data_IF_394779377927
#
_entry.id   IF_394779377927
#
_cell.length_a   1.000
_cell.length_b   1.000
_cell.length_c   1.000
_cell.angle_alpha   90.00
_cell.angle_beta   90.00
_cell.angle_gamma   90.00
#
_symmetry.space_group_name_H-M   'P 1'
#
loop_
_entity.id
_entity.type
_entity.pdbx_description
1 polymer ?
#
# COMPACT_ATOMS: atom_id res chain seq x y z
N UNK A 1 15.54 -12.58 13.53
CA UNK A 1 16.72 -11.17 13.84
C UNK A 1 17.99 -11.81 13.06
N UNK A 2 18.86 -12.82 13.61
CA UNK A 2 19.69 -13.80 13.05
C UNK A 2 20.08 -13.61 11.67
N UNK A 3 18.38 -14.77 11.27
CA UNK A 3 18.33 -14.71 9.92
C UNK A 3 18.04 -13.58 9.03
N UNK A 4 17.37 -12.51 9.43
CA UNK A 4 17.21 -11.44 8.49
C UNK A 4 18.68 -10.49 8.50
N UNK A 5 19.15 -10.24 9.59
CA UNK A 5 20.70 -10.11 9.29
C UNK A 5 22.10 -10.69 8.42
N UNK A 6 21.88 -12.03 8.19
CA UNK A 6 22.37 -13.19 7.42
C UNK A 6 21.62 -12.49 5.51
N UNK A 7 20.39 -12.47 5.83
CA UNK A 7 19.92 -11.77 4.19
C UNK A 7 20.49 -10.92 3.75
N UNK A 8 19.96 -9.88 4.96
CA UNK A 8 20.64 -8.57 4.38
C UNK A 8 21.75 -8.44 3.99
N UNK A 9 23.07 -9.17 4.43
CA UNK A 9 24.31 -9.32 3.78
C UNK A 9 24.19 -10.18 2.44
N UNK A 10 23.60 -11.01 2.42
CA UNK A 10 23.30 -11.84 1.12
C UNK A 10 23.28 -11.54 -0.02
N UNK A 11 21.77 -9.95 0.63
CA UNK A 11 21.22 -9.31 -0.71
C UNK A 11 22.23 -8.83 -1.35
N UNK A 12 22.97 -7.96 -0.28
CA UNK A 12 23.97 -6.30 -0.83
C UNK A 12 24.86 -7.07 -1.19
N UNK A 13 25.47 -8.69 -1.11
CA UNK A 13 26.66 -9.42 -1.68
C UNK A 13 26.37 -9.39 -3.18
N UNK A 14 25.16 -9.99 -3.67
CA UNK A 14 24.32 -10.44 -4.76
C UNK A 14 24.32 -9.49 -5.70
N UNK A 15 24.18 -8.01 -5.40
CA UNK A 15 24.15 -6.90 -6.08
C UNK A 15 26.15 -6.16 -6.00
N UNK A 16 27.31 -6.75 -6.66
CA UNK A 16 28.15 -6.58 -6.75
C UNK A 16 28.62 -5.13 -6.67
N UNK A 17 27.59 -4.31 -7.61
CA UNK A 17 27.98 -3.10 -8.13
C UNK A 17 27.77 -1.90 -6.55
N UNK A 18 26.69 -2.64 -6.12
CA UNK A 18 26.51 -1.56 -4.60
C UNK A 18 27.22 -2.14 -3.39
N UNK A 19 27.36 -3.45 -3.15
CA UNK A 19 28.81 -3.74 -2.54
C UNK A 19 29.71 -3.09 -2.43
N UNK A 20 30.61 -3.12 -3.89
CA UNK A 20 31.77 -2.52 -3.89
C UNK A 20 31.88 -0.72 -3.62
N UNK A 21 30.40 -0.18 -4.17
CA UNK A 21 30.16 1.08 -4.12
C UNK A 21 29.88 1.40 -2.45
N UNK A 22 29.11 0.67 -1.80
CA UNK A 22 29.39 0.85 0.04
C UNK A 22 30.56 0.24 0.65
N UNK A 23 31.25 -0.64 0.19
CA UNK A 23 32.65 -0.80 0.64
C UNK A 23 33.66 0.45 0.42
N UNK A 24 33.52 1.04 -0.76
CA UNK A 24 34.69 2.32 -0.95
C UNK A 24 34.33 3.85 0.19
N UNK A 25 33.07 3.70 -0.01
CA UNK A 25 32.10 4.90 0.69
C UNK A 25 32.78 4.92 2.07
N UNK A 26 32.40 3.73 2.65
CA UNK A 26 32.89 3.13 3.52
C UNK A 26 34.24 3.65 3.91
N UNK A 27 35.37 3.33 3.20
CA UNK A 27 36.73 3.21 3.56
C UNK A 27 37.10 4.86 2.91
N UNK A 28 36.27 5.55 2.56
CA UNK A 28 37.15 7.04 1.93
C UNK A 28 36.48 7.67 3.26
N UNK A 29 35.23 7.55 4.05
CA UNK A 29 34.98 7.76 5.57
C UNK A 29 35.34 7.53 6.67
N UNK A 30 36.03 6.22 6.69
CA UNK A 30 37.28 5.86 7.88
C UNK A 30 38.68 6.42 7.34
N UNK A 31 38.69 6.71 6.44
CA UNK A 31 39.83 7.63 6.17
C UNK A 31 39.91 9.54 6.37
N UNK A 32 38.79 9.80 6.08
CA UNK A 32 38.61 11.11 6.33
C UNK A 32 38.79 11.43 7.83
N UNK A 33 37.46 10.41 8.66
CA UNK A 33 37.25 10.46 10.02
C UNK A 33 39.24 10.12 10.44
N UNK A 34 39.91 9.32 9.87
CA UNK A 34 41.62 8.99 10.62
C UNK A 34 42.04 10.40 10.55
N UNK A 35 42.10 11.10 9.56
CA UNK A 35 42.73 12.30 9.32
C UNK A 35 42.10 13.34 10.02
N UNK A 36 40.85 13.74 10.15
CA UNK A 36 40.68 14.29 11.17
C UNK A 36 40.93 14.18 12.57
N UNK A 37 40.58 13.12 12.85
CA UNK A 37 41.23 12.73 14.39
C UNK A 37 42.80 12.97 14.67
N UNK A 38 43.50 12.73 13.55
CA UNK A 38 45.37 12.84 13.84
C UNK A 38 45.46 14.21 13.41
N UNK A 39 44.83 15.32 12.69
CA UNK A 39 45.00 16.65 12.74
C UNK A 39 44.45 16.97 13.93
N UNK A 40 43.60 16.93 14.71
CA UNK A 40 42.73 17.28 15.75
C UNK A 40 43.92 17.34 17.32
N UNK A 41 44.22 15.93 17.49
CA UNK A 41 45.39 15.29 18.16
C UNK A 41 46.69 16.21 17.94
N UNK A 42 47.41 16.35 16.32
CA UNK A 42 48.85 17.17 16.08
C UNK A 42 48.45 18.23 15.08
N UNK A 43 48.12 19.57 15.49
CA UNK A 43 47.56 20.69 15.37
C UNK A 43 48.93 21.53 14.50
N UNK A 44 50.13 21.28 14.75
CA UNK A 44 51.31 21.77 14.55
C UNK A 44 51.94 20.81 13.54
N UNK A 45 51.65 19.76 13.23
CA UNK A 45 51.99 18.68 12.06
C UNK A 45 51.20 19.44 10.80
N UNK A 46 50.15 19.45 10.61
CA UNK A 46 49.28 19.55 9.66
C UNK A 46 49.03 21.30 9.38
N UNK A 47 49.05 21.71 7.90
CA UNK A 47 48.45 23.16 7.53
C UNK A 47 47.35 23.52 7.66
N UNK A 48 46.52 24.37 7.79
CA UNK A 48 45.41 24.69 7.87
C UNK A 48 44.81 24.79 6.59
N UNK A 49 45.72 24.79 5.43
CA UNK A 49 45.50 25.32 4.26
C UNK A 49 44.99 24.10 3.01
N UNK A 50 44.34 23.10 3.77
CA UNK A 50 43.62 21.78 3.02
C UNK A 50 42.16 22.17 3.46
N UNK A 51 41.74 22.85 4.37
CA UNK A 51 39.94 23.26 5.13
C UNK A 51 38.90 23.43 3.95
N UNK A 52 39.07 23.75 2.53
CA UNK A 52 38.85 23.76 1.49
C UNK A 52 37.88 22.78 0.54
N UNK A 53 38.44 21.37 0.99
CA UNK A 53 38.24 20.51 0.18
C UNK A 53 36.85 19.58 1.22
N UNK A 54 35.96 20.40 1.50
CA UNK A 54 34.54 20.14 1.85
C UNK A 54 33.92 19.37 0.86
N UNK A 55 34.19 18.90 0.91
CA UNK A 55 33.87 17.08 -0.38
C UNK A 55 33.37 16.39 0.93
N UNK A 56 32.30 16.80 1.79
CA UNK A 56 31.71 15.90 2.66
C UNK A 56 31.29 14.81 1.26
N UNK A 57 31.63 13.43 2.08
CA UNK A 57 31.27 12.23 1.52
C UNK A 57 30.09 11.84 1.06
N UNK A 58 29.35 12.25 0.51
CA UNK A 58 28.06 12.23 -0.09
C UNK A 58 27.58 10.88 0.35
N UNK A 59 26.45 10.75 0.82
CA UNK A 59 25.98 9.04 0.54
C UNK A 59 25.36 8.72 -0.42
N UNK A 60 25.90 8.03 -1.47
CA UNK A 60 25.80 7.69 -2.84
C UNK A 60 24.22 7.64 -2.98
N UNK A 61 23.55 8.33 -3.67
CA UNK A 61 21.75 8.03 -4.09
C UNK A 61 21.38 6.33 -4.62
N UNK A 62 22.35 5.99 -5.08
CA UNK A 62 21.96 4.49 -4.95
C UNK A 62 22.16 3.37 -3.97
N UNK A 63 22.64 3.82 -3.20
CA UNK A 63 22.68 2.66 -2.00
C UNK A 63 21.21 3.58 -0.91
N UNK A 64 21.36 4.91 -0.86
CA UNK A 64 19.79 5.49 -0.23
C UNK A 64 18.47 4.30 -0.83
N UNK A 65 18.80 4.74 -1.86
CA UNK A 65 17.71 4.09 -3.04
C UNK A 65 17.43 2.99 -2.32
N UNK A 66 18.58 1.72 -2.56
CA UNK A 66 17.95 0.39 -2.28
C UNK A 66 17.94 0.11 -1.20
N UNK A 67 18.69 0.58 -0.16
CA UNK A 67 18.29 0.45 1.69
C UNK A 67 16.54 1.05 1.72
N UNK A 68 16.34 2.27 1.35
CA UNK A 68 14.56 2.71 1.13
C UNK A 68 13.92 1.42 0.90
N UNK A 69 14.43 1.14 -0.41
CA UNK A 69 13.81 -0.52 -1.20
C UNK A 69 13.26 -1.72 -0.16
N UNK A 70 15.07 -2.01 0.13
CA UNK A 70 15.04 -3.11 1.30
C UNK A 70 14.30 -2.97 3.02
N UNK A 71 13.78 -1.63 3.57
CA UNK A 71 13.08 -1.53 4.42
C UNK A 71 11.55 -2.00 3.89
N UNK A 72 11.21 -1.36 2.95
CA UNK A 72 10.23 -2.02 2.05
C UNK A 72 9.76 -3.17 2.10
N UNK A 73 10.73 -4.01 2.46
CA UNK A 73 10.39 -5.70 2.00
C UNK A 73 11.23 -6.12 0.13
N UNK A 74 11.49 -4.51 -0.30
CA UNK A 74 11.84 -5.47 -1.57
C UNK A 74 12.99 -5.87 -2.01
N UNK A 75 13.48 -6.70 -3.20
CA UNK A 75 13.93 -7.61 -3.18
C UNK A 75 14.03 -8.71 -2.07
N UNK A 76 13.08 -8.96 -1.26
CA UNK A 76 13.16 -10.10 -0.17
C UNK A 76 12.53 -11.49 -1.23
N UNK A 77 13.03 -12.47 -1.07
CA UNK A 77 12.69 -13.97 -1.24
C UNK A 77 11.71 -14.34 -0.77
N UNK A 78 10.29 -14.46 -1.56
CA UNK A 78 9.11 -15.03 -1.05
C UNK A 78 8.88 -15.80 -0.30
N UNK A 79 9.33 -17.04 -0.18
CA UNK A 79 9.76 -17.66 1.34
C UNK A 79 10.41 -17.29 2.45
N UNK A 80 10.84 -15.89 2.72
CA UNK A 80 11.18 -14.80 3.90
C UNK A 80 9.69 -14.43 4.26
N UNK A 81 9.36 -14.18 3.21
CA UNK A 81 8.08 -13.28 3.41
C UNK A 81 6.87 -14.65 4.12
N UNK A 82 6.60 -15.53 3.20
CA UNK A 82 5.64 -16.33 3.69
C UNK A 82 6.57 -17.99 3.87
N UNK A 83 6.69 -18.45 5.08
CA UNK A 83 7.23 -19.50 5.56
C UNK A 83 6.90 -20.69 4.71
N UNK A 84 5.93 -20.60 5.64
CA UNK A 84 4.62 -21.94 5.06
C UNK A 84 3.19 -21.45 4.20
N UNK A 85 2.82 -22.57 3.66
CA UNK A 85 1.60 -22.12 2.68
C UNK A 85 0.57 -22.01 3.76
N UNK A 86 0.69 -22.92 4.92
CA UNK A 86 -0.75 -22.36 5.82
C UNK A 86 -1.02 -21.59 5.94
N UNK A 87 -0.27 -19.99 6.13
CA UNK A 87 0.22 -18.73 6.49
C UNK A 87 -1.04 -17.93 5.65
N UNK A 88 -0.65 -18.55 4.01
CA UNK A 88 -1.21 -17.68 2.92
C UNK A 88 -2.02 -18.55 2.01
N UNK A 89 -3.39 -18.77 2.69
CA UNK A 89 -4.08 -20.31 1.77
C UNK A 89 -4.70 -19.06 0.51
N UNK A 90 -5.28 -20.51 -0.09
CA UNK A 90 -6.06 -19.66 -1.55
C UNK A 90 -7.24 -19.58 -0.83
N UNK A 91 -7.51 -17.94 -1.79
CA UNK A 91 -8.76 -17.17 -1.45
C UNK A 91 -8.68 -16.92 -0.03
N UNK A 92 -7.57 -16.15 0.42
CA UNK A 92 -7.32 -15.81 1.80
C UNK A 92 -6.12 -13.94 1.81
N UNK A 93 -7.14 -13.20 2.86
CA UNK A 93 -6.20 -12.09 3.02
C UNK A 93 -5.90 -12.56 5.00
N UNK A 94 -4.54 -11.73 4.89
CA UNK A 94 -3.60 -11.50 6.27
C UNK A 94 -3.18 -10.65 6.28
N UNK A 95 -3.76 -9.62 7.32
CA UNK A 95 -3.28 -8.73 8.27
C UNK A 95 -1.83 -8.75 9.06
N UNK A 96 -1.15 -7.52 9.02
CA UNK A 96 -0.07 -8.17 9.70
C UNK A 96 0.61 -6.69 10.31
N UNK A 97 1.44 -6.80 11.37
CA UNK A 97 2.64 -5.43 11.61
C UNK A 97 3.32 -5.92 11.32
N UNK A 98 4.91 -5.33 10.43
CA UNK A 98 6.09 -5.21 10.61
C UNK A 98 6.74 -4.88 11.93
N UNK A 99 7.89 -6.22 11.94
CA UNK A 99 8.52 -6.21 12.85
C UNK A 99 9.80 -5.41 12.53
N UNK A 100 10.06 -4.06 13.12
CA UNK A 100 11.01 -3.00 12.87
C UNK A 100 11.86 -3.32 13.34
N UNK A 101 12.20 -4.39 14.12
CA UNK A 101 13.70 -4.89 14.80
C UNK A 101 13.79 -6.34 13.91
N UNK A 102 13.09 -6.46 13.32
CA UNK A 102 13.65 -7.35 12.17
C UNK A 102 14.16 -6.86 10.74
N UNK A 103 13.79 -5.98 10.32
CA UNK A 103 13.82 -4.68 8.76
C UNK A 103 15.40 -4.05 9.51
N UNK A 104 15.54 -3.46 11.15
CA UNK A 104 16.89 -2.99 11.18
C UNK A 104 17.72 -3.90 11.07
N UNK A 105 17.41 -5.59 11.60
CA UNK A 105 18.65 -6.31 11.35
C UNK A 105 18.76 -6.38 10.51
N UNK A 106 18.06 -6.81 9.46
CA UNK A 106 17.87 -6.92 7.89
C UNK A 106 18.53 -5.69 7.00
N UNK A 107 18.48 -4.11 7.73
CA UNK A 107 19.14 -3.37 7.14
C UNK A 107 20.80 -3.17 7.70
N UNK A 108 20.92 -3.62 9.17
CA UNK A 108 22.02 -3.11 9.36
C UNK A 108 23.03 -4.91 9.18
N UNK A 109 22.79 -5.62 9.02
CA UNK A 109 23.00 -7.20 8.02
C UNK A 109 23.76 -6.54 6.54
N UNK A 110 22.33 -6.18 5.87
CA UNK A 110 22.74 -5.01 4.57
C UNK A 110 24.05 -4.23 4.49
N UNK A 111 24.51 -3.38 5.47
CA UNK A 111 25.12 -2.63 5.77
C UNK A 111 27.07 -3.25 6.53
N UNK A 112 26.45 -4.45 6.86
CA UNK A 112 27.69 -5.08 7.69
C UNK A 112 29.21 -5.14 6.52
N UNK A 113 28.60 -5.21 5.44
CA UNK A 113 29.42 -5.03 4.32
C UNK A 113 30.76 -4.68 4.45
N UNK A 114 32.48 -5.13 4.89
CA UNK A 114 33.04 -4.70 5.07
C UNK A 114 33.63 -4.45 6.39
N UNK A 115 32.52 -4.93 7.58
CA UNK A 115 33.38 -5.23 8.81
C UNK A 115 34.34 -6.13 9.29
N UNK A 116 35.02 -5.86 9.38
CA UNK A 116 36.14 -7.00 10.24
C UNK A 116 36.44 -6.97 11.83
N UNK A 117 36.68 -5.67 12.43
CA UNK A 117 36.62 -5.89 13.82
C UNK A 117 35.39 -4.90 14.63
N UNK A 118 35.64 -5.28 15.96
CA UNK A 118 34.67 -4.42 16.45
C UNK A 118 34.35 -3.19 16.37
N UNK A 119 35.55 -2.37 16.38
CA UNK A 119 35.56 -0.91 16.00
C UNK A 119 34.95 -0.60 14.44
N UNK A 120 34.53 -1.30 13.80
CA UNK A 120 34.16 -1.25 12.55
C UNK A 120 32.58 -0.92 12.79
N UNK A 121 31.72 -1.74 13.65
CA UNK A 121 30.79 -1.82 14.00
C UNK A 121 29.91 -0.06 14.94
N UNK A 122 31.22 -0.11 15.56
CA UNK A 122 30.98 1.13 16.60
C UNK A 122 30.70 2.16 15.27
N UNK A 123 32.02 2.41 14.86
CA UNK A 123 32.40 3.69 13.55
C UNK A 123 31.18 3.54 12.54
N UNK A 124 30.34 2.60 12.00
CA UNK A 124 29.55 2.61 11.63
C UNK A 124 27.98 2.66 12.04
N UNK A 125 27.75 2.66 13.47
CA UNK A 125 26.83 3.10 14.64
C UNK A 125 26.89 4.85 14.31
N UNK A 126 27.74 5.24 14.60
CA UNK A 126 28.35 6.99 14.23
C UNK A 126 27.67 7.56 13.15
N UNK A 127 28.25 6.85 11.87
CA UNK A 127 27.99 7.55 10.96
C UNK A 127 27.25 7.15 9.74
N UNK A 128 26.40 5.81 9.89
CA UNK A 128 25.18 5.06 9.30
C UNK A 128 24.67 6.43 8.70
N UNK A 129 24.07 7.36 7.58
CA UNK A 129 23.19 8.38 7.47
C UNK A 129 21.98 7.96 7.42
N UNK A 130 21.42 6.35 7.44
CA UNK A 130 20.18 5.80 7.16
C UNK A 130 19.75 6.10 8.10
N UNK A 131 18.30 6.40 8.59
CA UNK A 131 17.18 6.96 9.68
C UNK A 131 16.68 5.51 9.89
N UNK A 132 17.22 5.25 11.43
CA UNK A 132 16.49 3.81 12.21
C UNK A 132 15.54 4.08 12.97
N UNK A 133 14.59 5.47 12.96
CA UNK A 133 13.83 5.43 13.51
C UNK A 133 12.74 4.55 13.71
N UNK A 134 12.12 3.94 15.17
CA UNK A 134 11.29 3.12 14.43
C UNK A 134 9.38 3.10 14.14
N UNK A 135 9.76 2.59 13.21
CA UNK A 135 8.37 2.93 12.07
C UNK A 135 7.08 2.55 12.37
N UNK A 136 5.71 2.50 12.64
CA UNK A 136 4.75 1.17 12.76
C UNK A 136 4.35 1.48 11.77
N UNK A 137 4.65 0.36 10.77
CA UNK A 137 4.17 -0.29 9.30
C UNK A 137 3.04 -1.21 9.77
N UNK A 138 1.73 -1.36 9.27
CA UNK A 138 1.21 -2.41 8.86
C UNK A 138 0.63 -3.06 7.01
N UNK A 139 0.83 -4.14 7.15
CA UNK A 139 -0.08 -4.30 5.33
C UNK A 139 -0.67 -5.61 5.72
N UNK A 140 -1.10 -5.91 4.67
CA UNK A 140 -1.81 -7.07 4.11
C UNK A 140 -1.02 -8.23 3.18
N UNK A 141 -1.33 -9.36 3.07
CA UNK A 141 -1.33 -10.29 1.51
C UNK A 141 -2.74 -10.70 1.80
N UNK A 142 -2.49 -10.61 0.05
CA UNK A 142 -3.84 -11.10 -0.55
C UNK A 142 -3.62 -12.51 -1.45
N UNK A 143 -4.24 -13.30 -1.46
CA UNK A 143 -3.93 -14.34 -2.57
C UNK A 143 -5.08 -14.77 -2.70
N UNK A 144 -5.57 -14.57 -4.16
CA UNK A 144 -6.63 -14.72 -4.93
C UNK A 144 -6.91 -14.25 -5.95
N UNK A 145 -7.59 -15.01 -7.03
CA UNK A 145 -7.70 -15.01 -8.39
C UNK A 145 -8.40 -13.41 -8.70
N UNK A 146 -8.76 -13.01 -8.15
CA UNK A 146 -8.95 -11.50 -8.10
C UNK A 146 -7.68 -10.71 -8.56
N UNK A 147 -6.57 -10.48 -7.98
CA UNK A 147 -5.15 -10.06 -7.92
C UNK A 147 -4.71 -10.37 -9.53
N UNK A 148 -5.06 -11.66 -9.73
CA UNK A 148 -4.73 -12.07 -11.76
C UNK A 148 -5.59 -11.59 -12.74
N UNK A 149 -7.12 -11.48 -12.30
CA UNK A 149 -8.11 -10.67 -13.20
C UNK A 149 -7.68 -9.38 -13.30
N UNK A 150 -7.89 -8.09 -12.13
CA UNK A 150 -7.72 -7.17 -12.16
C UNK A 150 -6.64 -6.45 -11.48
N UNK A 151 -5.56 -6.45 -12.13
CA UNK A 151 -4.32 -5.38 -12.28
C UNK A 151 -3.70 -4.02 -11.32
N UNK A 152 -4.95 -3.65 -12.00
CA UNK A 152 -5.39 -2.24 -11.54
C UNK A 152 -6.38 -1.85 -10.09
N UNK A 153 -6.24 -2.77 -9.44
CA UNK A 153 -6.96 -2.67 -7.70
C UNK A 153 -6.50 -1.63 -7.10
N UNK A 154 -7.50 -0.53 -6.52
CA UNK A 154 -6.90 0.61 -5.81
C UNK A 154 -7.25 -0.07 -4.61
N UNK A 155 -6.27 0.37 -3.73
CA UNK A 155 -6.18 0.16 -2.24
C UNK A 155 -6.28 1.18 -1.32
N UNK A 156 -6.98 1.48 -0.37
CA UNK A 156 -7.22 2.62 0.40
C UNK A 156 -7.43 2.12 1.75
N UNK A 157 -6.25 2.22 2.86
CA UNK A 157 -6.64 2.06 4.28
C UNK A 157 -6.53 3.14 5.61
N UNK A 158 -7.27 2.81 6.17
CA UNK A 158 -7.43 4.13 7.18
C UNK A 158 -7.47 3.25 8.61
N UNK A 159 -6.74 3.90 9.72
CA UNK A 159 -6.98 3.83 11.45
C UNK A 159 -7.88 3.65 12.24
N UNK A 160 -9.08 4.37 11.64
CA UNK A 160 -10.56 4.40 12.02
C UNK A 160 -11.44 3.24 11.48
N UNK A 161 -12.14 2.55 12.35
CA UNK A 161 -13.29 1.50 11.94
C UNK A 161 -14.00 2.11 11.40
N UNK A 162 -14.28 2.48 10.20
CA UNK A 162 -15.38 3.00 9.04
C UNK A 162 -16.07 1.54 8.84
N UNK A 163 -17.71 2.18 9.41
CA UNK A 163 -18.60 0.99 8.84
C UNK A 163 -19.42 1.83 8.27
N UNK A 164 -19.78 1.26 6.90
CA UNK A 164 -20.87 1.90 5.95
C UNK A 164 -20.26 1.10 4.74
N UNK A 165 -20.98 2.24 3.53
CA UNK A 165 -20.49 1.77 2.03
C UNK A 165 -19.82 3.05 1.15
N UNK A 166 -19.90 3.57 2.18
CA UNK A 166 -18.84 5.59 1.93
C UNK A 166 -17.73 4.94 2.13
N UNK A 167 -16.76 5.68 0.68
CA UNK A 167 -15.13 5.57 0.62
C UNK A 167 -14.71 6.20 2.06
N UNK A 168 -13.39 5.60 1.85
CA UNK A 168 -12.79 6.78 3.38
C UNK A 168 -12.45 8.16 2.60
N UNK A 169 -12.54 8.89 3.30
CA UNK A 169 -11.85 10.48 3.04
C UNK A 169 -10.84 10.53 2.96
N UNK A 170 -10.33 11.10 1.74
CA UNK A 170 -8.92 11.65 1.55
C UNK A 170 -8.12 12.25 3.18
N UNK A 171 -8.88 12.80 3.60
CA UNK A 171 -7.74 13.08 5.59
C UNK A 171 -7.75 11.55 6.02
N UNK A 172 -8.41 11.20 5.81
CA UNK A 172 -8.49 9.59 7.13
C UNK A 172 -7.55 8.67 6.63
N UNK A 173 -6.93 8.41 4.69
CA UNK A 173 -6.24 7.89 4.34
C UNK A 173 -4.94 7.49 4.82
N UNK A 174 -4.58 6.18 4.96
CA UNK A 174 -3.12 6.02 5.68
C UNK A 174 -2.24 6.29 4.64
N UNK A 175 -0.99 6.71 4.54
CA UNK A 175 -0.26 7.08 3.69
C UNK A 175 0.63 4.93 3.09
N UNK A 176 -0.30 4.59 1.64
CA UNK A 176 0.56 3.45 1.25
C UNK A 176 2.05 3.45 0.89
N UNK A 177 2.78 2.90 1.23
CA UNK A 177 4.05 3.03 1.10
C UNK A 177 4.75 1.85 0.31
N UNK A 178 3.91 0.46 -0.04
CA UNK A 178 4.08 -0.62 -0.99
C UNK A 178 2.82 -1.16 -1.51
N UNK A 179 2.57 -0.85 -2.94
CA UNK A 179 1.81 -1.95 -3.55
C UNK A 179 2.15 -2.80 -4.32
N UNK A 180 2.43 -4.06 -4.50
CA UNK A 180 3.27 -4.65 -5.37
C UNK A 180 2.72 -6.04 -5.38
N UNK A 181 2.92 -6.54 -6.72
CA UNK A 181 2.46 -7.86 -6.58
C UNK A 181 3.48 -9.19 -6.77
N UNK A 182 3.47 -9.55 -5.64
CA UNK A 182 5.07 -10.72 -5.33
C UNK A 182 4.27 -12.24 -6.34
N UNK A 183 3.42 -12.15 -6.47
CA UNK A 183 3.16 -13.37 -7.44
C UNK A 183 1.44 -13.57 -8.29
N UNK A 184 1.35 -13.76 -9.36
CA UNK A 184 -0.06 -13.22 -10.44
C UNK A 184 -1.04 -13.26 -9.32
N UNK A 185 -1.16 -14.13 -8.60
CA UNK A 185 -2.41 -14.22 -7.31
C UNK A 185 -1.94 -13.55 -5.79
N UNK A 186 -0.54 -12.96 -6.01
CA UNK A 186 -0.48 -12.75 -4.33
C UNK A 186 -0.54 -10.82 -4.47
N UNK A 187 -0.89 -9.79 -3.74
CA UNK A 187 -0.57 -8.93 -3.10
C UNK A 187 0.01 -8.34 -2.30
N UNK A 188 0.48 -7.61 -2.11
CA UNK A 188 1.79 -7.05 -0.75
C UNK A 188 1.26 -5.87 -0.66
N UNK A 189 0.26 -5.27 0.39
CA UNK A 189 0.80 -3.08 0.26
C UNK A 189 1.08 -3.77 2.32
N UNK A 190 1.98 -2.24 2.15
CA UNK A 190 2.37 -1.65 3.67
C UNK A 190 1.82 0.13 3.42
N UNK A 191 1.19 0.21 5.17
CA UNK A 191 0.95 1.40 5.11
C UNK A 191 1.90 1.75 6.38
N UNK A 192 1.99 3.16 6.08
CA UNK A 192 2.35 3.98 6.98
C UNK A 192 1.84 4.01 8.71
N UNK A 193 1.06 3.63 9.23
CA UNK A 193 0.60 3.52 10.58
C UNK A 193 -0.06 2.38 10.88
N UNK A 194 -0.93 2.22 11.72
CA UNK A 194 -1.93 1.41 11.98
C UNK A 194 -3.38 1.06 11.55
N UNK A 195 -3.61 -0.31 10.66
CA UNK A 195 -4.47 -0.35 9.60
C UNK A 195 -5.25 -1.29 10.40
N UNK A 196 -6.72 -0.60 10.55
CA UNK A 196 -7.83 -0.92 11.23
C UNK A 196 -9.27 -1.22 10.04
N UNK A 197 -9.15 -0.71 8.63
CA UNK A 197 -9.94 -0.71 7.58
C UNK A 197 -9.28 -1.15 6.33
N UNK A 198 -9.43 -1.40 5.61
CA UNK A 198 -8.99 -1.43 4.14
C UNK A 198 -10.31 -1.53 3.25
N UNK A 199 -10.21 -0.41 2.14
CA UNK A 199 -10.80 -0.68 1.18
C UNK A 199 -10.28 -0.92 -0.08
N UNK A 200 -10.72 -2.37 -0.76
CA UNK A 200 -10.46 -2.65 -2.21
C UNK A 200 -11.57 -2.82 -3.48
N UNK A 201 -11.25 -1.63 -4.40
CA UNK A 201 -12.30 -1.54 -5.20
C UNK A 201 -11.16 -1.10 -6.78
N UNK A 202 -12.43 -1.26 -7.45
CA UNK A 202 -11.56 -1.15 -8.92
C UNK A 202 -11.17 0.25 -9.55
N UNK A 203 -10.25 0.11 -10.20
CA UNK A 203 -10.05 1.63 -10.84
C UNK A 203 -11.57 2.14 -11.22
N UNK A 204 -12.35 3.50 -11.11
CA UNK A 204 -13.26 3.60 -12.24
C UNK A 204 -12.87 3.99 -13.70
N UNK A 205 -13.09 2.91 -14.63
CA UNK A 205 -12.45 3.21 -16.05
C UNK A 205 -13.71 3.70 -16.66
N UNK A 206 -14.90 3.19 -16.22
CA UNK A 206 -16.45 3.26 -16.92
C UNK A 206 -17.32 2.97 -15.67
N UNK A 207 -18.77 4.04 -16.29
CA UNK A 207 -19.54 3.70 -15.38
C UNK A 207 -20.78 3.06 -15.97
N UNK A 208 -20.81 2.04 -14.88
CA UNK A 208 -21.83 0.86 -15.16
C UNK A 208 -23.27 1.06 -15.24
N UNK A 209 -24.37 0.43 -15.42
CA UNK A 209 -25.55 0.29 -15.08
C UNK A 209 -25.85 -0.65 -14.46
N UNK A 210 -26.31 -0.61 -13.19
CA UNK A 210 -26.70 -1.91 -12.76
C UNK A 210 -27.68 -1.65 -11.23
N UNK A 211 -27.77 -2.98 -10.59
CA UNK A 211 -28.94 -2.74 -9.13
C UNK A 211 -28.43 -3.73 -8.16
N UNK A 212 -29.08 -3.67 -6.86
CA UNK A 212 -28.45 -4.02 -5.93
C UNK A 212 -28.81 -4.87 -5.57
N UNK A 213 -28.52 -6.44 -5.43
CA UNK A 213 -28.52 -7.71 -5.27
C UNK A 213 -28.82 -7.82 -3.17
N UNK A 214 -29.41 -7.92 -2.58
CA UNK A 214 -30.35 -8.69 -1.64
C UNK A 214 -29.48 -9.64 -1.44
N UNK A 215 -29.30 -10.28 -0.41
CA UNK A 215 -29.02 -12.09 -0.24
C UNK A 215 -29.85 -12.61 -0.28
N UNK A 216 -31.38 -12.70 -0.54
CA UNK A 216 -32.24 -13.09 -1.41
C UNK A 216 -32.32 -13.12 -2.55
N UNK A 217 -31.57 -13.02 -3.12
CA UNK A 217 -31.06 -12.64 -5.09
C UNK A 217 -32.44 -11.87 -5.67
N UNK A 218 -33.14 -10.77 -4.75
CA UNK A 218 -33.82 -9.92 -4.67
C UNK A 218 -32.91 -8.49 -5.19
N UNK A 219 -33.29 -8.07 -6.71
CA UNK A 219 -32.90 -6.61 -7.40
C UNK A 219 -33.41 -5.90 -6.53
N UNK A 220 -32.68 -4.65 -6.46
CA UNK A 220 -34.02 -3.51 -5.90
C UNK A 220 -32.70 -1.90 -6.68
N UNK A 221 -33.43 -1.40 -6.63
CA UNK A 221 -32.67 0.26 -7.27
C UNK A 221 -32.69 1.33 -6.43
N UNK A 222 -31.85 2.04 -5.62
CA UNK A 222 -31.51 3.20 -4.50
C UNK A 222 -31.58 4.31 -5.84
N UNK A 223 -32.48 5.15 -5.56
CA UNK A 223 -32.54 6.63 -6.59
C UNK A 223 -31.80 7.31 -6.00
N UNK A 224 -30.75 8.75 -6.91
CA UNK A 224 -30.01 9.76 -6.55
C UNK A 224 -30.74 10.54 -6.28
N UNK A 225 -30.54 11.82 -5.56
CA UNK A 225 -30.92 13.22 -5.78
C UNK A 225 -30.07 14.21 -6.81
N UNK A 226 -30.74 15.16 -7.09
CA UNK A 226 -30.01 16.19 -7.96
C UNK A 226 -28.93 16.32 -7.98
N UNK A 227 -28.03 15.96 -6.47
CA UNK A 227 -26.55 15.77 -6.75
C UNK A 227 -26.07 14.68 -6.67
N UNK A 228 -26.49 13.85 -7.37
CA UNK A 228 -26.14 12.69 -7.67
C UNK A 228 -25.71 11.45 -6.19
N UNK A 229 -25.97 12.17 -5.15
CA UNK A 229 -26.13 11.34 -4.15
C UNK A 229 -26.62 10.14 -3.63
N UNK A 230 -26.90 8.53 -3.82
CA UNK A 230 -27.67 7.55 -3.61
C UNK A 230 -28.76 7.88 -2.20
N UNK A 231 -29.97 7.95 -2.00
CA UNK A 231 -30.87 7.98 -0.87
C UNK A 231 -31.32 6.39 -0.21
N UNK A 232 -30.63 6.60 0.84
CA UNK A 232 -31.41 4.34 1.19
C UNK A 232 -32.60 4.53 1.23
N UNK A 233 -33.89 5.85 1.34
CA UNK A 233 -34.84 5.89 1.13
C UNK A 233 -35.69 5.28 -0.12
N UNK A 234 -34.89 6.27 -1.34
CA UNK A 234 -35.75 6.52 -2.33
C UNK A 234 -35.29 4.60 -2.94
N UNK A 235 -36.12 3.83 -2.62
CA UNK A 235 -36.00 2.52 -3.19
C UNK A 235 -37.18 1.72 -4.24
N UNK A 236 -36.50 1.47 -5.14
CA UNK A 236 -37.38 0.91 -6.50
C UNK A 236 -37.03 -0.83 -5.91
N UNK A 237 -38.29 -1.46 -5.39
CA UNK A 237 -38.17 -2.72 -4.80
C UNK A 237 -39.59 -3.43 -4.98
N UNK A 238 -40.37 -4.43 -6.03
CA UNK A 238 -39.07 -5.31 -6.67
C UNK A 238 -39.01 -4.47 -8.20
N UNK A 239 -38.06 -4.72 -8.65
CA UNK A 239 -37.87 -4.10 -10.33
C UNK A 239 -39.04 -4.88 -11.18
N UNK A 240 -39.16 -4.25 -12.17
CA UNK A 240 -39.67 -4.66 -13.12
C UNK A 240 -39.72 -6.05 -14.03
N UNK A 241 -39.50 -7.06 -14.20
CA UNK A 241 -38.81 -7.56 -15.15
C UNK A 241 -39.82 -8.26 -16.26
N UNK A 242 -39.71 -7.88 -17.44
CA UNK A 242 -40.30 -8.65 -19.04
C UNK A 242 -40.48 -10.02 -18.75
N UNK A 243 -39.16 -10.88 -18.41
CA UNK A 243 -38.92 -12.21 -18.06
C UNK A 243 -38.23 -13.02 -17.14
N UNK A 244 -38.17 -12.90 -15.71
CA UNK A 244 -37.89 -13.20 -14.71
C UNK A 244 -37.17 -14.67 -14.87
N UNK A 245 -37.31 -15.78 -15.48
CA UNK A 245 -36.04 -16.66 -16.00
C UNK A 245 -35.45 -16.35 -16.67
N UNK A 246 -35.41 -15.34 -17.60
CA UNK A 246 -33.96 -14.98 -18.07
C UNK A 246 -33.56 -13.62 -17.97
N UNK A 247 -33.48 -12.69 -16.34
CA UNK A 247 -33.68 -12.10 -16.28
C UNK A 247 -33.44 -10.52 -17.13
N UNK A 248 -34.87 -10.55 -17.72
CA UNK A 248 -34.55 -9.49 -18.84
C UNK A 248 -35.61 -8.69 -17.86
N UNK A 249 -35.17 -7.36 -17.67
CA UNK A 249 -35.70 -6.44 -17.39
C UNK A 249 -36.94 -5.35 -18.30
N UNK A 250 -38.32 -5.22 -18.04
CA UNK A 250 -38.68 -3.90 -18.55
C UNK A 250 -38.80 -2.28 -18.47
N UNK A 251 -37.96 -2.28 -19.53
CA UNK A 251 -37.48 -0.53 -19.66
C UNK A 251 -38.61 0.26 -19.24
N UNK A 252 -39.37 0.06 -19.61
CA UNK A 252 -40.19 1.18 -19.56
C UNK A 252 -41.53 1.19 -18.67
N UNK A 253 -41.65 -0.11 -18.25
CA UNK A 253 -42.28 0.01 -16.62
C UNK A 253 -41.12 0.21 -15.78
N UNK A 254 -39.97 0.33 -15.78
CA UNK A 254 -38.90 0.64 -15.00
C UNK A 254 -38.93 2.46 -14.66
N UNK A 255 -38.74 2.79 -16.16
CA UNK A 255 -38.74 4.30 -15.98
C UNK A 255 -39.96 4.86 -15.51
N UNK A 256 -41.34 4.01 -15.69
CA UNK A 256 -42.62 4.73 -14.94
C UNK A 256 -42.44 5.13 -13.54
N UNK A 257 -42.03 3.69 -13.11
CA UNK A 257 -41.89 3.28 -11.25
C UNK A 257 -41.07 4.63 -11.02
N UNK A 258 -39.83 4.56 -11.29
CA UNK A 258 -38.69 5.59 -11.52
C UNK A 258 -39.28 6.98 -11.30
N UNK A 259 -39.96 7.55 -12.20
CA UNK A 259 -40.93 8.55 -12.48
C UNK A 259 -42.03 8.77 -11.40
N UNK A 260 -42.67 8.21 -10.94
CA UNK A 260 -43.87 7.57 -10.19
C UNK A 260 -42.42 7.86 -8.58
N UNK A 261 -41.75 7.29 -8.41
CA UNK A 261 -40.73 7.49 -6.74
C UNK A 261 -40.52 8.98 -6.92
N UNK A 262 -39.31 9.30 -7.88
CA UNK A 262 -39.14 11.07 -7.88
C UNK A 262 -40.02 11.77 -7.61
N UNK A 263 -41.18 11.72 -8.28
CA UNK A 263 -42.64 12.97 -8.07
C UNK A 263 -43.31 12.55 -6.53
N UNK A 264 -42.80 11.66 -5.51
CA UNK A 264 -43.63 11.35 -4.39
C UNK A 264 -42.29 12.25 -3.49
N UNK A 265 -41.35 12.03 -4.13
CA UNK A 265 -40.16 13.10 -3.57
C UNK A 265 -40.12 14.91 -4.29
N UNK A 266 -40.90 14.87 -4.22
CA UNK A 266 -41.30 16.38 -5.12
C UNK A 266 -40.11 16.72 -5.97
N UNK A 267 -39.09 16.00 -6.49
CA UNK A 267 -38.64 16.09 -7.51
C UNK A 267 -39.12 16.00 -8.93
N UNK A 268 -39.97 16.74 -9.86
CA UNK A 268 -40.75 16.23 -11.10
C UNK A 268 -39.86 17.53 -12.10
N UNK A 269 -39.97 16.30 -13.02
CA UNK A 269 -38.83 16.85 -14.57
C UNK A 269 -40.12 17.16 -15.55
N UNK A 270 -40.30 18.26 -16.22
CA UNK A 270 -40.86 18.32 -17.27
C UNK A 270 -40.86 17.82 -18.31
N UNK A 271 -39.77 16.68 -18.43
CA UNK A 271 -39.70 15.33 -19.55
C UNK A 271 -38.22 14.72 -19.10
N UNK A 272 -38.86 13.45 -18.96
CA UNK A 272 -37.98 12.23 -18.44
C UNK A 272 -37.00 11.88 -19.70
N UNK A 273 -35.71 12.08 -20.00
CA UNK A 273 -34.86 11.95 -20.57
C UNK A 273 -34.19 10.67 -20.70
N UNK A 274 -33.34 10.31 -21.65
CA UNK A 274 -31.88 8.92 -21.50
C UNK A 274 -31.23 9.77 -20.52
N UNK A 275 -31.06 11.38 -20.27
CA UNK A 275 -29.69 11.78 -19.11
C UNK A 275 -30.14 11.15 -18.01
N UNK A 276 -31.39 11.38 -17.71
CA UNK A 276 -32.08 11.48 -16.32
C UNK A 276 -32.14 9.76 -15.83
N UNK A 277 -32.30 9.27 -16.50
CA UNK A 277 -32.54 7.55 -16.43
C UNK A 277 -31.22 7.03 -16.60
N UNK A 278 -30.13 7.72 -17.24
CA UNK A 278 -28.71 7.05 -17.09
C UNK A 278 -28.45 7.94 -15.85
N UNK A 279 -28.63 8.94 -14.98
CA UNK A 279 -28.26 9.08 -13.88
C UNK A 279 -28.56 8.38 -12.85
N UNK A 280 -30.07 8.11 -13.02
CA UNK A 280 -30.70 6.99 -11.83
C UNK A 280 -30.00 5.80 -11.80
N UNK A 281 -29.54 5.28 -12.94
CA UNK A 281 -28.78 3.83 -13.40
C UNK A 281 -27.39 3.65 -13.00
N UNK A 282 -26.48 4.74 -13.37
CA UNK A 282 -25.17 4.35 -12.87
C UNK A 282 -25.22 4.14 -11.47
N UNK A 283 -23.97 2.81 -11.65
CA UNK A 283 -23.41 2.14 -10.84
C UNK A 283 -21.76 2.44 -10.57
N UNK A 284 -21.55 2.90 -9.56
CA UNK A 284 -20.04 3.17 -9.01
C UNK A 284 -19.53 1.45 -8.87
N UNK A 285 -18.03 1.69 -9.23
CA UNK A 285 -17.35 0.32 -9.07
C UNK A 285 -17.47 -0.10 -7.35
N UNK A 286 -17.65 -1.98 -7.59
CA UNK A 286 -17.92 -2.23 -6.38
C UNK A 286 -16.70 -1.92 -5.52
N UNK A 287 -16.87 -1.90 -4.10
CA UNK A 287 -15.91 -2.12 -3.02
C UNK A 287 -15.74 -2.93 -2.44
N UNK A 288 -15.20 -3.69 -1.94
CA UNK A 288 -14.94 -4.77 -0.59
C UNK A 288 -14.11 -3.84 0.57
N UNK A 289 -14.87 -4.04 1.90
CA UNK A 289 -14.73 -3.18 3.11
C UNK A 289 -13.95 -4.45 4.08
N UNK A 290 -12.67 -4.45 4.21
CA UNK A 290 -12.33 -5.53 5.31
C UNK A 290 -11.95 -5.13 6.72
N UNK A 291 -12.25 -5.40 7.52
CA UNK A 291 -12.17 -5.03 8.91
C UNK A 291 -11.02 -5.74 9.13
N UNK A 292 -9.66 -4.97 9.61
CA UNK A 292 -8.56 -5.68 10.14
C UNK A 292 -8.81 -5.54 12.07
N UNK A 293 -8.23 -6.83 11.80
CA UNK A 293 -7.96 -6.76 13.47
C UNK A 293 -6.28 -7.49 13.64
N UNK A 294 -5.36 -6.63 13.89
CA UNK A 294 -3.83 -6.97 12.87
C UNK A 294 -3.38 -7.89 14.22
N UNK A 295 -2.66 -9.12 13.90
CA UNK A 295 -2.32 -9.93 14.47
C UNK A 295 -1.25 -9.84 14.56
N UNK A 296 0.37 -9.39 15.59
CA UNK A 296 1.50 -10.10 14.99
C UNK A 296 2.53 -11.28 14.30
N UNK A 297 2.81 -10.78 13.06
CA UNK A 297 3.69 -11.89 12.48
C UNK A 297 5.04 -12.27 12.68
#
# INVERSE_FOLDING_TARGET
>A
YAAAWQLGQLLTIKNKKLAVSLFNWKRANAQKLAQNNQQALFPHIFTPNQLNNNNDLEFPPDIQTWFRELGLLYHIPFNYLVPDEQMLPLESIRFFWLDWFWVECLLDGAFSIGRVQNSDVEQDEKTNPLNRQPQTITGFLLRSEVVSGWPDLQIDGSNSLETGDEFIPLEQRLKLLRCDRLSHNVLLCLFAGEIKTVDIYLKPEGLNFGFNEDKNNNFSRQLRDLQGNEQSDWKINPIPFRNQAKNVINITALIEEIEAELNNQAITFAQFTSAQFALQMIQGAEKVRFSAHARLL
#
